data_IF_072978705901
#
_entry.id   IF_072978705901
#
_cell.length_a   1.000
_cell.length_b   1.000
_cell.length_c   1.000
_cell.angle_alpha   90.00
_cell.angle_beta   90.00
_cell.angle_gamma   90.00
#
_symmetry.space_group_name_H-M   'P 1'
#
loop_
_entity.id
_entity.type
_entity.pdbx_description
1 polymer ?
#
# COMPACT_ATOMS: atom_id res chain seq x y z
N UNK A 1 -0.02 38.29 25.79
CA UNK A 1 -0.15 36.74 25.04
C UNK A 1 -0.11 35.61 26.15
N UNK A 2 -1.17 34.75 26.29
CA UNK A 2 -1.19 33.75 27.40
C UNK A 2 -0.85 32.52 26.00
N UNK A 3 0.43 31.83 26.00
CA UNK A 3 0.35 30.81 25.23
C UNK A 3 -0.16 29.36 25.72
N UNK A 4 -1.31 29.19 26.18
CA UNK A 4 -2.23 28.22 26.65
C UNK A 4 -2.54 27.56 26.17
N UNK A 5 -2.17 26.37 25.56
CA UNK A 5 -2.86 25.24 24.72
C UNK A 5 -3.81 24.36 25.50
N UNK A 6 -4.87 25.29 24.82
CA UNK A 6 -5.83 24.19 25.64
C UNK A 6 -6.99 23.28 25.15
N UNK A 7 -6.04 22.62 23.96
CA UNK A 7 -6.31 21.61 23.26
C UNK A 7 -5.26 20.74 23.10
N UNK A 8 -5.14 19.79 23.24
CA UNK A 8 -3.72 18.41 23.12
C UNK A 8 -3.16 18.42 21.70
N UNK A 9 -4.10 18.54 20.87
CA UNK A 9 -3.36 18.38 19.39
C UNK A 9 -3.69 19.31 18.59
N UNK A 10 -4.28 20.65 18.98
CA UNK A 10 -4.67 21.78 18.21
C UNK A 10 -3.89 22.97 18.81
N UNK A 11 -3.03 24.06 18.09
CA UNK A 11 -2.83 25.11 18.19
C UNK A 11 -3.62 26.43 18.18
N UNK A 12 -4.37 27.31 18.14
CA UNK A 12 -4.59 28.23 17.49
C UNK A 12 -3.52 29.72 17.63
N UNK A 13 -3.26 30.35 16.31
CA UNK A 13 -2.49 31.20 16.48
C UNK A 13 -3.26 32.28 15.92
N UNK A 14 -3.59 33.31 16.53
CA UNK A 14 -4.23 34.83 15.75
C UNK A 14 -3.03 35.33 15.76
N UNK A 15 -3.02 35.94 14.53
CA UNK A 15 -1.85 37.00 13.49
C UNK A 15 -2.53 38.33 13.15
N UNK A 16 -1.46 39.42 13.64
CA UNK A 16 -1.44 40.88 12.73
C UNK A 16 -0.38 40.99 12.15
N UNK A 17 -0.87 40.46 10.32
CA UNK A 17 0.17 40.80 10.06
C UNK A 17 0.82 42.14 9.84
N UNK A 18 0.13 43.45 9.81
CA UNK A 18 0.99 44.75 9.76
C UNK A 18 1.69 44.74 11.13
N UNK A 19 1.67 44.00 12.26
CA UNK A 19 2.42 43.91 13.35
C UNK A 19 3.67 43.45 13.10
N UNK A 20 4.19 42.51 12.37
CA UNK A 20 4.78 41.76 11.86
C UNK A 20 6.17 42.34 11.39
N UNK A 21 7.61 42.90 12.25
CA UNK A 21 8.41 43.58 11.52
C UNK A 21 9.85 43.31 10.96
N UNK A 22 9.34 41.25 11.00
CA UNK A 22 11.06 41.02 10.48
C UNK A 22 11.15 40.85 9.05
N UNK A 23 11.63 41.54 8.39
CA UNK A 23 12.19 41.40 6.82
C UNK A 23 12.74 40.59 6.24
N UNK A 24 13.83 39.91 7.09
CA UNK A 24 14.94 38.81 6.62
C UNK A 24 14.32 37.28 6.86
N UNK A 25 14.76 36.69 6.18
CA UNK A 25 14.58 35.28 6.94
C UNK A 25 15.43 34.40 8.09
N UNK A 26 16.37 34.84 7.94
CA UNK A 26 17.76 34.82 9.39
C UNK A 26 17.11 35.54 10.20
N UNK A 27 16.32 36.39 10.40
CA UNK A 27 15.44 36.89 11.44
C UNK A 27 14.22 35.49 12.04
N UNK A 28 13.40 34.32 11.83
CA UNK A 28 12.63 34.30 12.22
C UNK A 28 13.40 32.89 13.17
N UNK A 29 12.72 32.58 13.92
CA UNK A 29 13.24 32.12 15.27
C UNK A 29 12.55 30.77 14.94
N UNK A 30 10.73 30.52 14.97
CA UNK A 30 10.09 29.53 15.28
C UNK A 30 9.26 29.41 13.63
N UNK A 31 8.79 28.03 13.45
CA UNK A 31 7.53 28.12 12.52
C UNK A 31 6.52 28.79 12.57
N UNK A 32 6.25 29.46 13.18
CA UNK A 32 4.82 30.42 13.18
C UNK A 32 5.56 31.70 12.35
N UNK A 33 6.45 32.27 12.59
CA UNK A 33 7.06 33.24 12.86
C UNK A 33 7.15 33.17 10.77
N UNK A 34 7.76 32.00 10.57
CA UNK A 34 8.32 31.35 9.12
C UNK A 34 6.95 31.54 8.10
N UNK A 35 5.48 31.04 8.92
CA UNK A 35 4.46 30.99 8.48
C UNK A 35 4.03 32.60 7.68
N UNK A 36 3.84 33.37 9.08
CA UNK A 36 3.92 34.86 9.15
C UNK A 36 4.80 35.78 7.96
N UNK A 37 5.49 35.43 7.83
CA UNK A 37 7.06 35.87 6.92
C UNK A 37 6.08 35.63 5.59
N UNK A 38 6.13 34.29 5.32
CA UNK A 38 5.58 33.48 4.22
C UNK A 38 3.74 34.23 3.24
N UNK A 39 3.04 34.61 4.61
CA UNK A 39 1.98 34.99 4.01
C UNK A 39 2.15 36.69 3.87
N UNK A 40 2.83 37.31 4.64
CA UNK A 40 3.44 38.69 4.54
C UNK A 40 4.02 39.23 2.90
N UNK A 41 4.91 38.40 2.25
CA UNK A 41 5.71 38.60 1.44
C UNK A 41 5.26 37.29 0.45
N UNK A 42 4.02 37.00 0.39
CA UNK A 42 3.69 35.85 -0.66
C UNK A 42 3.85 35.97 -2.27
N UNK A 43 3.21 37.54 -2.13
CA UNK A 43 3.12 38.02 -3.57
C UNK A 43 4.91 38.30 -4.27
N UNK A 44 5.66 38.73 -3.38
CA UNK A 44 6.84 38.93 -3.54
C UNK A 44 8.23 37.96 -3.41
N UNK A 45 7.52 36.65 -2.66
CA UNK A 45 8.51 35.57 -2.46
C UNK A 45 8.87 34.78 -3.93
N UNK A 46 9.53 34.26 -4.23
CA UNK A 46 9.91 33.33 -5.41
C UNK A 46 10.55 32.16 -4.96
N UNK A 47 10.15 30.94 -5.86
CA UNK A 47 10.32 29.45 -5.32
C UNK A 47 11.71 29.70 -4.56
N UNK A 48 12.85 30.26 -4.82
CA UNK A 48 14.08 30.15 -4.97
C UNK A 48 14.35 30.43 -3.56
N UNK A 49 13.86 31.88 -3.08
CA UNK A 49 13.45 32.45 -2.01
C UNK A 49 12.57 31.75 -0.54
N UNK A 50 11.84 31.17 -1.45
CA UNK A 50 10.54 30.43 -0.48
C UNK A 50 11.76 28.93 0.01
N UNK A 51 12.31 28.67 -1.04
CA UNK A 51 13.73 27.33 -0.15
C UNK A 51 14.13 27.82 0.72
N UNK A 52 14.87 28.81 1.01
CA UNK A 52 15.73 29.39 1.84
C UNK A 52 15.06 29.80 3.24
N UNK A 53 13.52 30.25 3.08
CA UNK A 53 12.68 30.56 4.30
C UNK A 53 12.32 29.12 4.79
N UNK A 54 12.36 28.51 4.25
CA UNK A 54 11.71 26.82 4.51
C UNK A 54 12.52 26.08 4.88
N UNK A 55 13.75 26.14 4.64
CA UNK A 55 15.24 25.27 4.55
C UNK A 55 14.47 24.23 4.34
N UNK A 56 14.73 23.29 5.55
CA UNK A 56 14.55 21.52 5.57
C UNK A 56 13.36 21.02 6.00
N UNK A 57 12.33 22.41 6.32
CA UNK A 57 10.76 22.25 6.96
C UNK A 57 9.86 21.28 5.48
N UNK A 58 9.32 20.10 6.09
CA UNK A 58 9.12 19.46 4.55
C UNK A 58 7.58 19.88 4.76
N UNK A 59 6.89 20.37 5.43
CA UNK A 59 5.59 21.05 5.30
C UNK A 59 5.17 21.90 5.17
N UNK A 60 6.17 23.24 4.80
CA UNK A 60 5.88 24.33 4.42
C UNK A 60 5.99 24.19 3.01
N UNK A 61 7.33 23.35 2.40
CA UNK A 61 7.12 23.37 1.32
C UNK A 61 6.19 22.75 0.53
N UNK A 62 5.67 21.75 0.97
CA UNK A 62 4.08 21.04 0.49
C UNK A 62 3.23 22.12 0.52
N UNK A 63 2.76 23.17 1.19
CA UNK A 63 1.50 23.94 1.33
C UNK A 63 2.23 24.33 0.86
N UNK A 64 3.44 25.44 0.25
CA UNK A 64 3.53 26.30 -0.98
C UNK A 64 3.19 25.52 -2.16
N UNK A 65 4.02 24.33 -2.54
CA UNK A 65 3.63 23.96 -3.18
C UNK A 65 1.94 23.69 -4.61
N UNK A 66 1.09 23.86 -2.92
CA UNK A 66 -0.16 23.66 -3.29
C UNK A 66 -0.63 25.11 -3.56
N UNK A 67 -0.20 26.09 -3.11
CA UNK A 67 -0.39 27.39 -3.06
C UNK A 67 0.07 27.89 -4.54
N UNK A 68 0.65 27.69 -4.91
CA UNK A 68 2.00 28.02 -6.30
C UNK A 68 0.86 27.18 -7.72
N UNK A 69 0.19 26.41 -7.20
CA UNK A 69 -0.84 26.31 -8.24
C UNK A 69 -1.69 27.12 -8.98
N UNK A 70 -1.91 28.17 -7.92
CA UNK A 70 -2.88 29.11 -8.23
C UNK A 70 -2.49 30.28 -9.03
N UNK A 71 -0.58 29.92 -9.51
CA UNK A 71 -0.16 30.89 -10.25
C UNK A 71 0.42 30.65 -11.32
N UNK A 72 0.02 29.34 -11.71
CA UNK A 72 0.33 28.71 -13.07
C UNK A 72 0.33 29.14 -13.74
N UNK A 73 0.59 29.21 -14.71
CA UNK A 73 0.24 29.46 -16.33
C UNK A 73 -0.28 28.07 -17.13
N UNK A 74 -1.15 28.48 -17.75
CA UNK A 74 -2.03 27.06 -18.32
C UNK A 74 -1.11 25.79 -18.45
N UNK A 75 0.27 26.15 -19.16
CA UNK A 75 1.23 25.24 -19.82
C UNK A 75 1.73 24.62 -18.88
N UNK A 76 2.03 25.43 -17.65
CA UNK A 76 2.59 24.53 -16.04
C UNK A 76 1.76 23.83 -15.34
N UNK A 77 -0.04 24.49 -15.36
CA UNK A 77 -0.79 23.33 -14.85
C UNK A 77 -1.02 21.89 -16.09
N UNK A 78 -1.10 22.29 -17.24
CA UNK A 78 -1.17 21.18 -18.23
C UNK A 78 -0.35 20.43 -17.73
N UNK A 79 1.24 20.54 -17.65
CA UNK A 79 2.37 19.53 -17.48
C UNK A 79 2.15 18.91 -16.43
N UNK A 80 1.55 19.42 -15.10
CA UNK A 80 1.62 18.92 -14.00
C UNK A 80 0.18 17.95 -13.99
N UNK A 81 -0.75 18.05 -14.18
CA UNK A 81 -2.09 17.03 -14.94
C UNK A 81 -1.87 16.50 -15.29
N UNK A 82 -0.72 16.10 -16.38
CA UNK A 82 -0.29 15.13 -17.33
C UNK A 82 0.60 14.24 -16.71
N UNK A 83 1.31 14.78 -15.68
CA UNK A 83 2.38 14.26 -14.65
C UNK A 83 1.61 13.38 -13.54
N UNK A 84 1.00 13.85 -13.09
CA UNK A 84 -0.13 13.45 -11.99
C UNK A 84 -1.22 12.10 -12.76
N UNK A 85 -1.47 12.90 -13.90
CA UNK A 85 -1.97 10.92 -14.92
C UNK A 85 -1.43 10.26 -15.09
N UNK A 86 -0.02 10.52 -15.32
CA UNK A 86 0.88 9.58 -15.73
C UNK A 86 1.20 8.55 -14.87
N UNK A 87 1.18 9.05 -13.46
CA UNK A 87 1.25 8.44 -12.01
C UNK A 87 0.26 7.56 -11.68
N UNK A 88 -1.00 8.04 -11.85
CA UNK A 88 -2.26 7.45 -11.63
C UNK A 88 -2.35 6.87 -12.86
N UNK A 89 -2.31 6.21 -13.89
CA UNK A 89 -1.72 5.52 -14.92
C UNK A 89 -1.21 4.65 -14.32
N UNK A 90 0.14 4.66 -14.00
CA UNK A 90 0.89 3.42 -13.72
C UNK A 90 0.73 3.03 -12.12
N UNK A 91 0.38 3.71 -11.05
CA UNK A 91 -0.43 3.26 -10.45
C UNK A 91 -1.68 1.88 -10.41
N UNK A 92 -2.60 2.44 -11.05
CA UNK A 92 -4.16 1.57 -11.55
C UNK A 92 -3.20 0.69 -12.33
N UNK A 93 -2.77 0.65 -13.40
CA UNK A 93 -2.15 -0.57 -14.11
C UNK A 93 -1.84 -1.39 -13.03
N UNK A 94 -0.97 -1.40 -12.22
CA UNK A 94 0.00 -2.25 -11.29
C UNK A 94 -1.50 -2.76 -10.06
N UNK A 95 -2.32 -1.90 -9.91
CA UNK A 95 -3.39 -2.83 -8.47
C UNK A 95 -3.90 -3.64 -9.87
N UNK A 96 -4.41 -3.32 -10.90
CA UNK A 96 -5.13 -4.24 -11.73
C UNK A 96 -4.15 -5.53 -12.30
N UNK A 97 -2.41 -5.46 -12.26
CA UNK A 97 -2.21 -6.73 -12.39
C UNK A 97 -2.45 -7.28 -10.94
N UNK A 98 -2.01 -6.68 -10.25
CA UNK A 98 -2.23 -7.41 -8.76
C UNK A 98 -3.75 -8.35 -8.19
N UNK A 99 -4.75 -7.68 -8.94
CA UNK A 99 -5.83 -8.16 -8.94
C UNK A 99 -5.74 -9.45 -9.75
N UNK A 100 -5.29 -9.16 -11.12
CA UNK A 100 -5.69 -10.11 -11.99
C UNK A 100 -4.92 -11.23 -11.40
N UNK A 101 -3.73 -11.43 -10.63
CA UNK A 101 -2.86 -12.29 -10.47
C UNK A 101 -3.37 -12.61 -9.20
N UNK A 102 -3.89 -12.31 -8.49
CA UNK A 102 -5.04 -12.71 -6.87
C UNK A 102 -5.79 -13.71 -7.59
N UNK A 103 -6.72 -13.40 -8.63
CA UNK A 103 -7.85 -14.26 -9.38
C UNK A 103 -7.44 -15.47 -9.84
N UNK A 104 -6.45 -15.28 -10.29
CA UNK A 104 -5.48 -16.72 -11.67
C UNK A 104 -5.30 -17.51 -10.20
N UNK A 105 -4.28 -16.57 -9.37
CA UNK A 105 -3.36 -17.69 -8.30
C UNK A 105 -4.93 -18.02 -7.19
N UNK A 106 -5.67 -18.02 -7.02
CA UNK A 106 -7.13 -18.82 -6.19
C UNK A 106 -7.74 -19.36 -7.11
N UNK A 107 -7.96 -19.19 -8.72
CA UNK A 107 -8.73 -19.78 -9.50
C UNK A 107 -7.67 -21.66 -9.72
N UNK A 108 -6.55 -21.04 -10.35
CA UNK A 108 -5.13 -22.19 -9.92
C UNK A 108 -5.33 -23.21 -8.72
N UNK A 109 -5.08 -22.25 -7.84
CA UNK A 109 -5.14 -22.54 -6.55
C UNK A 109 -6.53 -23.98 -5.92
N UNK A 110 -7.07 -23.38 -6.29
CA UNK A 110 -9.05 -24.24 -6.16
C UNK A 110 -8.70 -25.67 -7.06
N UNK A 111 -8.16 -25.00 -8.54
CA UNK A 111 -8.24 -26.11 -9.64
C UNK A 111 -7.18 -27.77 -8.42
N UNK A 112 -5.65 -27.46 -8.61
CA UNK A 112 -4.50 -27.89 -7.81
C UNK A 112 -5.16 -28.44 -6.82
N UNK A 113 -5.78 -28.01 -5.79
CA UNK A 113 -6.44 -28.46 -4.48
C UNK A 113 -7.30 -29.66 -4.78
N UNK A 114 -8.58 -29.12 -5.40
CA UNK A 114 -9.61 -30.08 -5.98
C UNK A 114 -8.79 -31.45 -6.50
N UNK A 115 -7.59 -30.97 -7.43
CA UNK A 115 -7.51 -32.51 -8.42
C UNK A 115 -6.59 -33.46 -7.28
N UNK A 116 -5.62 -32.62 -6.21
CA UNK A 116 -4.75 -33.61 -5.45
C UNK A 116 -5.94 -34.12 -4.63
N UNK A 117 -6.72 -33.17 -4.21
CA UNK A 117 -7.92 -33.96 -2.86
C UNK A 117 -8.79 -35.38 -3.10
N UNK A 118 -9.05 -34.97 -4.86
CA UNK A 118 -9.28 -36.66 -5.12
C UNK A 118 -8.52 -37.46 -5.50
N UNK A 119 -7.52 -37.39 -5.57
CA UNK A 119 -6.21 -38.29 -5.84
C UNK A 119 -6.06 -38.64 -4.97
N UNK A 120 -5.60 -37.95 -3.42
CA UNK A 120 -5.40 -38.21 -2.61
C UNK A 120 -6.66 -39.04 -1.46
N UNK A 121 -7.89 -39.06 -1.36
CA UNK A 121 -9.11 -39.17 -1.27
C UNK A 121 -8.91 -40.75 -2.04
N UNK A 122 -8.74 -40.68 -3.24
CA UNK A 122 -9.45 -42.45 -3.54
C UNK A 122 -8.23 -43.13 -3.61
N UNK A 123 -6.88 -42.81 -3.29
CA UNK A 123 -5.55 -43.58 -2.40
C UNK A 123 -6.29 -43.81 -0.95
N UNK A 124 -6.81 -42.76 -0.18
CA UNK A 124 -7.20 -43.30 0.71
C UNK A 124 -7.94 -44.54 1.46
N UNK A 125 -9.29 -43.96 0.17
CA UNK A 125 -10.53 -45.12 0.39
C UNK A 125 -9.76 -46.46 0.27
N UNK A 126 -9.14 -46.49 -1.36
CA UNK A 126 -8.13 -47.77 -1.87
C UNK A 126 -7.67 -48.64 -0.37
N UNK A 127 -6.68 -47.51 0.50
CA UNK A 127 -6.18 -48.21 1.46
C UNK A 127 -7.09 -48.50 2.71
N UNK A 128 -7.79 -47.95 2.92
CA UNK A 128 -9.08 -48.30 3.97
C UNK A 128 -10.12 -49.91 3.83
N UNK A 129 -10.03 -49.89 2.40
CA UNK A 129 -10.83 -51.06 1.64
C UNK A 129 -10.07 -51.95 2.10
N UNK A 130 -8.47 -51.86 1.47
CA UNK A 130 -7.42 -53.05 1.86
C UNK A 130 -7.03 -53.60 2.99
N UNK A 131 -7.08 -52.29 4.02
CA UNK A 131 -7.18 -52.72 5.67
C UNK A 131 -7.99 -53.52 6.61
N UNK A 132 -9.61 -52.94 5.66
CA UNK A 132 -10.91 -54.12 5.99
C UNK A 132 -10.79 -55.60 5.45
N UNK A 133 -10.37 -56.08 4.36
CA UNK A 133 -10.01 -57.02 3.53
C UNK A 133 -8.70 -58.18 4.39
N UNK A 134 -7.93 -57.31 4.72
CA UNK A 134 -6.59 -58.16 5.68
C UNK A 134 -7.26 -58.46 6.95
N UNK A 135 -7.98 -57.59 7.38
CA UNK A 135 -8.28 -57.77 8.56
C UNK A 135 -9.73 -59.17 8.76
N UNK A 136 -10.31 -59.35 7.52
CA UNK A 136 -11.08 -60.57 7.21
C UNK A 136 -10.30 -61.75 6.67
N UNK A 137 -8.38 -61.43 6.66
CA UNK A 137 -7.58 -62.49 6.00
C UNK A 137 -7.89 -63.11 4.57
N UNK A 138 -8.10 -62.11 3.63
CA UNK A 138 -8.37 -62.50 2.44
C UNK A 138 -7.03 -61.91 1.96
N UNK A 139 -6.80 -62.69 0.77
CA UNK A 139 -5.27 -63.38 0.59
C UNK A 139 -5.19 -61.90 -0.49
N UNK A 140 -3.65 -61.32 -0.08
CA UNK A 140 -3.06 -59.96 -0.48
C UNK A 140 -3.07 -59.60 -2.29
N UNK A 141 -3.02 -61.06 -3.44
CA UNK A 141 -3.10 -61.06 -4.55
C UNK A 141 -4.76 -60.91 -5.10
N UNK A 142 -5.79 -61.11 -3.99
CA UNK A 142 -6.98 -60.93 -4.27
C UNK A 142 -7.31 -59.54 -3.86
N UNK A 143 -6.54 -59.14 -2.62
CA UNK A 143 -6.86 -57.59 -2.23
C UNK A 143 -6.51 -56.86 -3.65
N UNK A 144 -4.92 -57.17 -4.27
CA UNK A 144 -4.58 -56.06 -5.22
C UNK A 144 -5.40 -56.05 -6.38
N UNK A 145 -5.73 -57.38 -6.41
CA UNK A 145 -7.33 -57.42 -8.12
C UNK A 145 -7.95 -56.36 -7.61
N UNK A 146 -8.57 -56.22 -6.45
CA UNK A 146 -9.85 -55.82 -6.26
C UNK A 146 -9.77 -53.96 -5.87
N UNK A 147 -8.85 -53.78 -5.34
CA UNK A 147 -8.44 -52.34 -5.10
C UNK A 147 -7.23 -51.66 -5.79
N UNK A 148 -6.41 -52.15 -6.60
CA UNK A 148 -5.46 -51.57 -8.18
C UNK A 148 -4.23 -51.76 -7.07
N UNK A 149 -4.34 -51.40 -6.21
CA UNK A 149 -3.42 -51.17 -4.91
C UNK A 149 -2.00 -52.40 -5.00
N UNK A 150 -0.63 -52.01 -5.69
CA UNK A 150 0.55 -53.03 -5.69
C UNK A 150 0.69 -53.76 -4.76
N UNK A 151 1.28 -55.20 -4.62
CA UNK A 151 1.07 -55.91 -3.61
C UNK A 151 2.24 -55.48 -2.36
N UNK A 152 3.16 -55.03 -2.81
CA UNK A 152 4.16 -54.19 -1.73
C UNK A 152 3.70 -53.08 -0.90
N UNK A 153 3.23 -51.86 -1.54
CA UNK A 153 2.27 -51.49 -0.71
C UNK A 153 1.20 -51.89 0.35
N UNK A 154 0.39 -53.14 -0.50
CA UNK A 154 -1.05 -53.60 0.44
C UNK A 154 0.33 -54.67 1.31
N UNK A 155 1.58 -55.49 1.51
CA UNK A 155 2.33 -56.14 2.55
C UNK A 155 2.98 -55.16 3.44
N UNK A 156 2.95 -53.81 3.08
CA UNK A 156 3.03 -52.32 4.28
C UNK A 156 1.93 -52.07 5.19
N UNK A 157 1.02 -52.44 4.60
CA UNK A 157 -0.27 -52.15 5.27
C UNK A 157 -0.39 -52.60 6.68
#
# INVERSE_FOLDING_TARGET
MTFEHDLKDFSFTFIELPKFNKTKEDQLENIVEKWIYFFKHADETSEEDLKKIIGSDVIIGRAYDELNQYNWSKEERLAYDQAKKRTDDYLSTLEEKLHEGILIGKEEGILIGHEKGREEGEKQAKIAVAKEMLADKVNTHTIAKFTGLPINEIEEL
#
